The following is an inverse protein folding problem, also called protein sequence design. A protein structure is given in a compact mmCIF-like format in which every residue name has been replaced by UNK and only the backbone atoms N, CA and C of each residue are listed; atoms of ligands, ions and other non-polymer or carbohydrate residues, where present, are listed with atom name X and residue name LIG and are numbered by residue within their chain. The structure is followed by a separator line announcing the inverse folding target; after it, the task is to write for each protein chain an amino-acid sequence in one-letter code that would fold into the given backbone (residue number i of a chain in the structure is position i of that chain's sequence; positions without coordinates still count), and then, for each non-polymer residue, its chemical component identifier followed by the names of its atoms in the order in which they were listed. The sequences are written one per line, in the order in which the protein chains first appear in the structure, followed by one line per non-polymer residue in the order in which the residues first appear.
data_IF_715533033355
#
_entry.id   IF_715533033355
#
_cell.length_a   1.000
_cell.length_b   1.000
_cell.length_c   1.000
_cell.angle_alpha   90.00
_cell.angle_beta   90.00
_cell.angle_gamma   90.00
#
_symmetry.space_group_name_H-M   'P 1'
#
loop_
_entity.id
_entity.type
_entity.pdbx_description
1 polymer ?
2 non-polymer ?
3 non-polymer ?
4 non-polymer ?
5 water ?
#
# COMPACT_ATOMS: atom_id res chain seq x y z
N UNK A 4 16.55 16.91 -0.79
CA UNK A 4 16.52 15.49 -1.14
C UNK A 4 17.46 15.23 -2.32
N UNK A 5 18.67 14.78 -2.02
CA UNK A 5 19.71 14.71 -3.07
C UNK A 5 19.32 13.76 -4.20
N UNK A 6 18.77 12.60 -3.83
CA UNK A 6 18.38 11.58 -4.79
C UNK A 6 17.36 12.13 -5.78
N UNK A 7 16.43 12.91 -5.26
CA UNK A 7 15.33 13.43 -6.08
C UNK A 7 15.87 14.50 -7.00
N UNK A 8 16.78 15.30 -6.46
CA UNK A 8 17.41 16.35 -7.25
C UNK A 8 18.20 15.75 -8.43
N UNK A 9 18.88 14.63 -8.21
CA UNK A 9 19.58 13.96 -9.30
C UNK A 9 18.59 13.42 -10.33
N UNK A 10 17.42 13.01 -9.86
CA UNK A 10 16.44 12.44 -10.78
C UNK A 10 15.88 13.54 -11.68
N UNK A 11 15.65 14.72 -11.09
CA UNK A 11 15.15 15.88 -11.83
C UNK A 11 16.18 16.18 -12.93
N UNK A 12 17.46 16.16 -12.59
CA UNK A 12 18.48 16.46 -13.60
C UNK A 12 18.51 15.44 -14.71
N UNK A 13 18.31 14.18 -14.37
CA UNK A 13 18.23 13.11 -15.34
C UNK A 13 17.05 13.26 -16.29
N UNK A 14 15.92 13.70 -15.77
CA UNK A 14 14.76 13.93 -16.63
C UNK A 14 15.06 15.08 -17.60
N UNK A 15 15.69 16.14 -17.12
CA UNK A 15 15.85 17.31 -17.99
C UNK A 15 16.93 16.99 -19.05
N UNK A 16 17.92 16.21 -18.65
CA UNK A 16 18.95 15.66 -19.53
C UNK A 16 18.38 14.87 -20.71
N UNK A 17 17.23 14.26 -20.49
CA UNK A 17 16.55 13.51 -21.53
C UNK A 17 15.41 14.30 -22.14
N UNK A 18 15.42 15.61 -21.89
CA UNK A 18 14.54 16.53 -22.61
C UNK A 18 13.16 16.74 -22.06
N UNK A 19 12.96 16.37 -20.80
CA UNK A 19 11.62 16.47 -20.20
C UNK A 19 11.49 17.78 -19.41
N UNK A 20 10.51 18.58 -19.77
CA UNK A 20 10.32 19.87 -19.16
C UNK A 20 9.28 19.80 -18.04
N UNK A 21 9.43 20.65 -17.02
CA UNK A 21 8.41 20.71 -15.96
C UNK A 21 7.12 21.35 -16.43
N UNK A 22 6.01 20.90 -15.88
CA UNK A 22 4.71 21.52 -16.09
C UNK A 22 4.27 22.12 -14.76
N UNK A 23 3.52 23.21 -14.84
CA UNK A 23 2.92 23.83 -13.67
C UNK A 23 1.42 23.62 -13.62
N UNK A 24 0.92 23.40 -12.41
CA UNK A 24 -0.47 23.09 -12.15
C UNK A 24 -0.96 23.96 -11.01
N UNK A 25 -2.27 24.22 -10.97
CA UNK A 25 -2.86 24.94 -9.88
C UNK A 25 -3.84 24.11 -9.10
N UNK A 26 -4.15 24.61 -7.94
CA UNK A 26 -5.10 23.98 -7.05
C UNK A 26 -6.37 23.62 -7.81
N UNK A 27 -6.78 22.37 -7.59
CA UNK A 27 -7.98 21.71 -8.12
C UNK A 27 -7.79 21.11 -9.50
N UNK A 28 -6.66 21.32 -10.17
CA UNK A 28 -6.37 20.68 -11.44
C UNK A 28 -5.99 19.23 -11.28
N UNK A 29 -6.31 18.43 -12.29
CA UNK A 29 -5.90 17.05 -12.31
C UNK A 29 -4.65 16.86 -13.16
N UNK A 30 -3.59 16.36 -12.54
CA UNK A 30 -2.37 16.04 -13.25
C UNK A 30 -2.49 14.76 -14.11
N UNK A 31 -3.22 13.77 -13.59
CA UNK A 31 -3.73 12.67 -14.40
C UNK A 31 -5.12 12.37 -13.95
N UNK A 32 -5.88 11.67 -14.81
CA UNK A 32 -7.25 11.34 -14.50
C UNK A 32 -7.61 9.95 -14.88
N UNK A 33 -8.74 9.52 -14.34
CA UNK A 33 -9.15 8.12 -14.42
C UNK A 33 -9.77 7.74 -15.76
N UNK A 34 -9.91 8.69 -16.66
CA UNK A 34 -10.61 8.43 -17.93
C UNK A 34 -9.68 8.40 -19.13
N UNK A 35 -8.42 8.73 -18.89
CA UNK A 35 -7.44 8.86 -19.95
C UNK A 35 -7.01 7.48 -20.41
N UNK A 36 -7.03 7.21 -21.72
CA UNK A 36 -6.53 5.91 -22.15
C UNK A 36 -5.01 5.71 -21.84
N UNK A 37 -4.24 6.79 -21.81
CA UNK A 37 -2.80 6.75 -21.63
C UNK A 37 -2.46 6.86 -20.15
N UNK A 38 -1.54 6.02 -19.66
CA UNK A 38 -1.00 6.20 -18.32
C UNK A 38 0.37 6.85 -18.26
N UNK A 39 0.67 7.39 -17.08
CA UNK A 39 1.83 8.24 -16.87
C UNK A 39 2.58 7.94 -15.62
N UNK A 40 3.86 8.29 -15.66
CA UNK A 40 4.68 8.45 -14.48
C UNK A 40 4.78 9.93 -14.18
N UNK A 41 4.38 10.32 -12.99
CA UNK A 41 4.47 11.71 -12.53
C UNK A 41 5.63 11.84 -11.55
N UNK A 42 6.63 12.63 -11.87
CA UNK A 42 7.58 13.09 -10.87
C UNK A 42 7.11 14.41 -10.33
N UNK A 43 6.46 14.36 -9.18
CA UNK A 43 5.99 15.52 -8.52
C UNK A 43 7.18 16.16 -7.83
N UNK A 44 7.59 17.32 -8.33
CA UNK A 44 8.80 17.94 -7.82
C UNK A 44 8.51 18.87 -6.67
N UNK A 45 7.45 19.70 -6.74
CA UNK A 45 7.06 20.59 -5.68
C UNK A 45 5.56 20.71 -5.62
N UNK A 46 5.00 20.72 -4.41
CA UNK A 46 3.59 20.88 -4.19
C UNK A 46 2.99 19.70 -3.51
N UNK A 47 1.69 19.81 -3.27
CA UNK A 47 0.95 18.81 -2.53
C UNK A 47 -0.23 18.38 -3.38
N UNK A 48 -0.44 17.08 -3.42
CA UNK A 48 -1.51 16.49 -4.23
C UNK A 48 -2.24 15.41 -3.46
N UNK A 49 -3.40 15.00 -3.99
CA UNK A 49 -4.11 13.87 -3.43
C UNK A 49 -4.58 12.98 -4.55
N UNK A 50 -4.54 11.70 -4.27
CA UNK A 50 -5.12 10.67 -5.13
C UNK A 50 -6.57 10.53 -4.77
N UNK A 51 -7.45 10.63 -5.78
CA UNK A 51 -8.90 10.52 -5.57
C UNK A 51 -9.58 9.42 -6.44
N UNK A 52 -10.69 8.87 -5.91
CA UNK A 52 -11.52 7.87 -6.58
C UNK A 52 -12.94 8.38 -6.60
N UNK A 53 -13.76 7.83 -7.49
CA UNK A 53 -15.19 8.14 -7.52
C UNK A 53 -15.99 6.84 -7.44
N UNK A 54 -16.94 6.77 -6.52
CA UNK A 54 -17.81 5.60 -6.39
C UNK A 54 -18.89 5.67 -7.46
N UNK A 55 -19.63 4.57 -7.69
CA UNK A 55 -20.73 4.57 -8.65
C UNK A 55 -21.72 5.67 -8.29
N UNK A 56 -21.80 5.96 -7.00
CA UNK A 56 -22.52 7.09 -6.40
C UNK A 56 -22.21 8.49 -6.97
N UNK A 57 -20.98 8.71 -7.42
CA UNK A 57 -20.52 10.06 -7.75
C UNK A 57 -19.78 10.71 -6.59
N UNK A 58 -19.60 9.95 -5.51
CA UNK A 58 -18.92 10.42 -4.31
C UNK A 58 -17.39 10.34 -4.45
N UNK A 59 -16.71 11.47 -4.22
CA UNK A 59 -15.26 11.52 -4.29
C UNK A 59 -14.62 11.07 -2.98
N UNK A 60 -13.62 10.20 -3.10
CA UNK A 60 -12.89 9.64 -1.99
C UNK A 60 -11.45 10.11 -2.14
N UNK A 61 -10.88 10.63 -1.04
CA UNK A 61 -9.48 11.01 -0.96
C UNK A 61 -8.73 9.78 -0.45
N UNK A 62 -7.81 9.24 -1.24
CA UNK A 62 -7.19 7.95 -0.90
C UNK A 62 -5.78 8.08 -0.31
N UNK A 63 -5.06 9.09 -0.74
CA UNK A 63 -3.63 9.16 -0.43
C UNK A 63 -3.15 10.57 -0.74
N UNK A 64 -2.24 11.08 0.08
CA UNK A 64 -1.57 12.35 -0.18
C UNK A 64 -0.13 12.17 -0.62
N UNK A 65 0.35 13.04 -1.51
CA UNK A 65 1.76 13.02 -1.94
C UNK A 65 2.27 14.44 -1.97
N UNK A 66 3.54 14.60 -1.60
CA UNK A 66 4.16 15.91 -1.65
C UNK A 66 5.45 15.79 -2.46
N UNK A 67 5.83 16.86 -3.14
CA UNK A 67 7.08 16.86 -3.89
C UNK A 67 8.26 16.79 -2.90
N UNK A 68 9.33 16.03 -3.19
CA UNK A 68 9.51 15.21 -4.36
C UNK A 68 9.03 13.78 -4.17
N UNK A 69 8.34 13.25 -5.17
CA UNK A 69 7.88 11.88 -5.10
C UNK A 69 7.49 11.41 -6.48
N UNK A 70 7.32 10.11 -6.65
CA UNK A 70 6.90 9.54 -7.92
C UNK A 70 5.54 8.87 -7.75
N UNK A 71 4.63 9.16 -8.68
CA UNK A 71 3.30 8.53 -8.71
C UNK A 71 3.05 7.96 -10.10
N UNK A 72 2.82 6.66 -10.23
CA UNK A 72 2.61 6.05 -11.54
C UNK A 72 1.21 5.51 -11.65
N UNK A 73 0.51 5.92 -12.70
CA UNK A 73 -0.90 5.65 -12.84
C UNK A 73 -1.13 4.32 -13.59
N UNK A 74 -0.07 3.78 -14.14
CA UNK A 74 -0.14 2.50 -14.83
C UNK A 74 1.02 1.58 -14.45
N UNK A 75 0.81 0.29 -14.67
CA UNK A 75 1.82 -0.72 -14.41
C UNK A 75 3.00 -0.57 -15.38
N UNK A 76 4.22 -0.76 -14.88
CA UNK A 76 5.39 -0.44 -15.68
C UNK A 76 5.51 -1.39 -16.87
N UNK A 77 5.05 -2.63 -16.69
CA UNK A 77 5.18 -3.64 -17.74
C UNK A 77 4.03 -3.58 -18.74
N UNK A 78 2.78 -3.68 -18.28
CA UNK A 78 1.63 -3.70 -19.17
C UNK A 78 1.23 -2.30 -19.68
N UNK A 79 1.60 -1.28 -18.92
CA UNK A 79 1.28 0.13 -19.20
C UNK A 79 -0.19 0.47 -19.00
N UNK A 80 -0.93 -0.43 -18.38
CA UNK A 80 -2.35 -0.20 -18.13
C UNK A 80 -2.62 0.26 -16.69
N UNK A 81 -3.82 0.76 -16.47
CA UNK A 81 -4.17 1.40 -15.21
C UNK A 81 -3.99 0.53 -14.00
N UNK A 82 -3.46 1.09 -12.93
CA UNK A 82 -3.45 0.40 -11.65
C UNK A 82 -4.71 0.61 -10.84
N UNK A 83 -5.61 1.48 -11.31
CA UNK A 83 -6.82 1.79 -10.60
C UNK A 83 -7.42 3.08 -11.16
N UNK A 84 -8.70 3.25 -11.01
CA UNK A 84 -9.36 4.43 -11.59
C UNK A 84 -9.20 5.59 -10.62
N UNK A 85 -8.06 6.24 -10.82
CA UNK A 85 -7.59 7.27 -9.93
C UNK A 85 -7.32 8.59 -10.63
N UNK A 86 -7.48 9.67 -9.90
CA UNK A 86 -7.12 11.03 -10.33
C UNK A 86 -6.09 11.57 -9.38
N UNK A 87 -5.19 12.39 -9.88
CA UNK A 87 -4.19 13.06 -9.03
C UNK A 87 -4.49 14.56 -9.03
N UNK A 88 -5.00 15.05 -7.91
CA UNK A 88 -5.51 16.42 -7.79
C UNK A 88 -4.54 17.30 -7.00
N UNK A 89 -4.32 18.50 -7.50
CA UNK A 89 -3.44 19.41 -6.81
C UNK A 89 -4.17 20.11 -5.64
N UNK A 90 -3.58 20.15 -4.43
CA UNK A 90 -4.23 20.79 -3.32
C UNK A 90 -3.44 21.99 -2.82
N UNK A 91 -2.15 22.06 -3.11
CA UNK A 91 -1.40 23.31 -2.86
C UNK A 91 -1.84 24.37 -3.90
N UNK A 92 -1.50 25.64 -3.67
CA UNK A 92 -1.87 26.67 -4.66
C UNK A 92 -1.27 26.39 -6.03
N UNK A 93 -0.03 25.92 -6.03
CA UNK A 93 0.64 25.52 -7.25
C UNK A 93 1.39 24.21 -7.03
N UNK A 94 1.63 23.51 -8.13
CA UNK A 94 2.51 22.37 -8.12
C UNK A 94 3.33 22.30 -9.39
N UNK A 95 4.50 21.69 -9.30
CA UNK A 95 5.37 21.49 -10.43
C UNK A 95 5.60 20.02 -10.59
N UNK A 96 5.37 19.50 -11.79
CA UNK A 96 5.62 18.08 -12.03
C UNK A 96 6.10 17.77 -13.43
N UNK A 97 6.87 16.69 -13.53
CA UNK A 97 7.28 16.09 -14.79
C UNK A 97 6.34 14.95 -15.10
N UNK A 98 5.81 14.96 -16.31
CA UNK A 98 4.79 14.01 -16.75
C UNK A 98 5.33 13.20 -17.92
N UNK A 99 5.50 11.91 -17.67
CA UNK A 99 6.20 11.02 -18.57
C UNK A 99 5.30 9.88 -18.92
N UNK A 100 5.11 9.56 -20.20
CA UNK A 100 4.33 8.39 -20.57
C UNK A 100 5.05 7.14 -20.06
N UNK A 101 4.29 6.13 -19.65
CA UNK A 101 4.95 5.00 -18.98
C UNK A 101 5.99 4.26 -19.84
N UNK A 102 5.68 4.04 -21.11
CA UNK A 102 6.62 3.39 -22.01
C UNK A 102 8.01 4.05 -21.99
N UNK A 103 8.01 5.37 -21.81
CA UNK A 103 9.24 6.13 -21.84
C UNK A 103 10.00 6.06 -20.51
N UNK A 104 9.27 6.05 -19.39
CA UNK A 104 9.90 5.82 -18.09
C UNK A 104 10.74 4.54 -18.13
N UNK A 105 10.20 3.52 -18.77
CA UNK A 105 10.88 2.22 -18.87
C UNK A 105 12.28 2.33 -19.49
N UNK A 106 12.34 2.99 -20.65
CA UNK A 106 13.59 3.23 -21.34
C UNK A 106 14.53 3.97 -20.44
N UNK A 107 14.01 4.97 -19.74
CA UNK A 107 14.84 5.81 -18.89
C UNK A 107 15.41 5.04 -17.72
N UNK A 108 14.58 4.26 -17.01
CA UNK A 108 15.09 3.56 -15.85
C UNK A 108 16.05 2.45 -16.27
N UNK A 109 15.83 1.88 -17.46
CA UNK A 109 16.63 0.76 -17.91
C UNK A 109 18.07 1.15 -18.25
N UNK A 110 18.35 2.45 -18.30
CA UNK A 110 19.70 2.92 -18.66
C UNK A 110 20.41 3.59 -17.52
N UNK A 111 19.82 3.51 -16.33
CA UNK A 111 20.45 4.03 -15.13
C UNK A 111 19.84 3.36 -13.91
N UNK A 112 20.60 2.41 -13.38
CA UNK A 112 20.22 1.65 -12.20
C UNK A 112 20.03 2.53 -10.98
N UNK A 113 20.76 3.65 -10.91
CA UNK A 113 20.67 4.51 -9.74
C UNK A 113 19.26 5.07 -9.70
N UNK A 114 18.79 5.55 -10.84
CA UNK A 114 17.47 6.17 -10.90
C UNK A 114 16.37 5.16 -10.89
N UNK A 115 16.59 4.03 -11.51
CA UNK A 115 15.74 2.87 -11.30
C UNK A 115 15.53 2.60 -9.82
N UNK A 116 16.62 2.62 -9.05
CA UNK A 116 16.55 2.30 -7.65
C UNK A 116 15.76 3.34 -6.87
N UNK A 117 15.92 4.60 -7.26
CA UNK A 117 15.23 5.70 -6.64
C UNK A 117 13.73 5.54 -6.82
N UNK A 118 13.27 5.17 -8.03
CA UNK A 118 11.84 5.04 -8.25
C UNK A 118 11.34 3.79 -7.52
N UNK A 119 12.10 2.70 -7.60
CA UNK A 119 11.71 1.47 -6.92
C UNK A 119 11.52 1.69 -5.40
N UNK A 120 12.47 2.39 -4.81
CA UNK A 120 12.45 2.69 -3.39
C UNK A 120 11.21 3.55 -3.02
N UNK A 121 10.75 4.43 -3.91
CA UNK A 121 9.48 5.16 -3.64
C UNK A 121 8.29 4.29 -3.53
N UNK A 122 8.15 3.30 -4.42
CA UNK A 122 7.08 2.37 -4.32
C UNK A 122 7.20 1.62 -2.98
N UNK A 123 8.42 1.24 -2.61
CA UNK A 123 8.57 0.54 -1.35
C UNK A 123 8.10 1.38 -0.17
N UNK A 124 8.39 2.68 -0.21
CA UNK A 124 7.86 3.58 0.82
C UNK A 124 6.37 3.64 0.85
N UNK A 125 5.72 3.66 -0.31
CA UNK A 125 4.25 3.62 -0.37
C UNK A 125 3.63 2.40 0.22
N UNK A 126 4.20 1.25 -0.13
CA UNK A 126 3.71 -0.01 0.31
C UNK A 126 3.76 -0.05 1.83
N UNK A 127 4.91 0.31 2.38
CA UNK A 127 5.05 0.20 3.83
C UNK A 127 4.19 1.25 4.51
N UNK A 128 4.07 2.43 3.91
CA UNK A 128 3.19 3.44 4.50
C UNK A 128 1.76 2.95 4.66
N UNK A 129 1.22 2.35 3.60
CA UNK A 129 -0.11 1.79 3.72
C UNK A 129 -0.28 0.75 4.78
N UNK A 130 0.69 -0.14 4.94
CA UNK A 130 0.59 -1.13 5.98
C UNK A 130 0.66 -0.51 7.36
N UNK A 131 1.52 0.50 7.51
CA UNK A 131 1.63 1.18 8.79
C UNK A 131 0.31 1.90 9.20
N UNK A 132 -0.29 2.57 8.23
CA UNK A 132 -1.61 3.20 8.40
C UNK A 132 -2.63 2.17 8.78
N UNK A 133 -2.62 1.04 8.10
CA UNK A 133 -3.56 -0.02 8.44
C UNK A 133 -3.35 -0.52 9.87
N UNK A 134 -2.11 -0.73 10.27
CA UNK A 134 -1.84 -1.20 11.62
C UNK A 134 -2.30 -0.17 12.67
N UNK A 135 -2.06 1.12 12.43
CA UNK A 135 -2.45 2.13 13.42
C UNK A 135 -3.98 2.25 13.52
N UNK A 136 -4.66 2.17 12.39
CA UNK A 136 -6.12 2.17 12.37
C UNK A 136 -6.66 0.94 13.07
N UNK A 137 -6.05 -0.21 12.82
CA UNK A 137 -6.52 -1.44 13.46
C UNK A 137 -6.50 -1.32 14.97
N UNK A 138 -5.41 -0.75 15.50
CA UNK A 138 -5.24 -0.52 16.94
C UNK A 138 -6.09 0.62 17.51
N UNK A 139 -6.02 1.82 16.91
CA UNK A 139 -6.65 3.02 17.48
C UNK A 139 -7.76 3.71 16.67
N UNK A 140 -8.26 3.04 15.64
CA UNK A 140 -9.27 3.61 14.79
C UNK A 140 -8.92 4.95 14.20
N UNK A 141 -9.94 5.79 14.00
CA UNK A 141 -9.76 7.04 13.31
C UNK A 141 -8.80 7.96 14.08
N UNK A 142 -8.71 7.78 15.39
CA UNK A 142 -7.81 8.57 16.20
C UNK A 142 -6.38 8.27 15.74
N UNK A 143 -6.10 7.00 15.52
CA UNK A 143 -4.77 6.61 15.04
C UNK A 143 -4.48 7.18 13.68
N UNK A 144 -5.46 7.14 12.77
CA UNK A 144 -5.28 7.73 11.46
C UNK A 144 -4.99 9.21 11.56
N UNK A 145 -5.80 9.92 12.35
CA UNK A 145 -5.69 11.39 12.44
C UNK A 145 -4.37 11.77 13.15
N UNK A 146 -4.03 11.07 14.22
CA UNK A 146 -2.73 11.36 14.87
C UNK A 146 -1.60 11.08 13.89
N UNK A 147 -1.73 10.04 13.07
CA UNK A 147 -0.68 9.78 12.09
C UNK A 147 -0.55 10.88 11.06
N UNK A 148 -1.68 11.40 10.56
CA UNK A 148 -1.65 12.47 9.60
C UNK A 148 -0.95 13.67 10.23
N UNK A 149 -1.32 14.00 11.47
CA UNK A 149 -0.72 15.15 12.12
C UNK A 149 0.76 14.93 12.40
N UNK A 150 1.10 13.69 12.71
CA UNK A 150 2.49 13.34 12.99
C UNK A 150 3.31 13.53 11.75
N UNK A 151 2.82 13.07 10.60
CA UNK A 151 3.63 13.21 9.41
C UNK A 151 3.69 14.71 8.99
N UNK A 152 2.63 15.49 9.21
CA UNK A 152 2.70 16.93 9.01
C UNK A 152 3.74 17.61 9.89
N UNK A 153 3.84 17.13 11.12
CA UNK A 153 4.77 17.71 12.08
C UNK A 153 6.21 17.45 11.63
N UNK A 154 6.49 16.19 11.29
CA UNK A 154 7.83 15.85 10.86
C UNK A 154 8.23 16.56 9.58
N UNK A 155 7.31 16.63 8.64
CA UNK A 155 7.66 17.17 7.33
C UNK A 155 7.70 18.70 7.32
N UNK A 156 6.76 19.35 7.99
CA UNK A 156 6.61 20.83 7.93
C UNK A 156 6.90 21.54 9.24
N UNK A 157 7.25 20.78 10.27
CA UNK A 157 7.49 21.35 11.58
C UNK A 157 8.87 21.93 11.81
N UNK A 158 8.90 23.03 12.55
CA UNK A 158 10.15 23.65 12.99
C UNK A 158 10.03 23.96 14.46
N UNK A 159 11.06 23.58 15.22
CA UNK A 159 11.06 23.83 16.66
C UNK A 159 11.17 25.34 16.93
N UNK A 160 10.34 25.81 17.86
CA UNK A 160 10.31 27.20 18.31
C UNK A 160 10.02 27.22 19.80
N UNK A 161 10.10 28.39 20.43
CA UNK A 161 9.74 28.50 21.85
C UNK A 161 8.30 28.08 22.14
N UNK A 162 7.39 28.30 21.20
CA UNK A 162 5.98 27.95 21.39
C UNK A 162 5.64 26.51 20.98
N UNK A 163 6.65 25.69 20.69
CA UNK A 163 6.43 24.30 20.29
C UNK A 163 6.87 24.11 18.85
N UNK A 164 6.41 23.04 18.22
CA UNK A 164 6.80 22.76 16.83
C UNK A 164 5.82 23.48 15.89
N UNK A 165 6.29 24.56 15.27
CA UNK A 165 5.44 25.33 14.36
C UNK A 165 5.23 24.59 13.06
N UNK A 166 3.99 24.50 12.63
CA UNK A 166 3.71 23.89 11.32
C UNK A 166 3.81 24.98 10.25
N UNK A 167 4.78 24.81 9.36
CA UNK A 167 5.11 25.84 8.39
C UNK A 167 4.43 25.51 7.09
N UNK A 168 3.12 25.61 7.12
CA UNK A 168 2.26 25.38 5.97
C UNK A 168 1.16 26.44 6.14
N UNK A 169 0.73 27.05 5.04
CA UNK A 169 -0.30 28.08 5.13
C UNK A 169 -1.53 27.50 5.81
N UNK A 170 -2.26 28.33 6.55
CA UNK A 170 -3.35 27.80 7.39
C UNK A 170 -4.40 27.17 6.51
N UNK A 171 -4.61 27.78 5.36
CA UNK A 171 -5.57 27.29 4.38
C UNK A 171 -5.31 25.83 4.04
N UNK A 172 -4.12 25.57 3.51
CA UNK A 172 -3.73 24.22 3.12
C UNK A 172 -3.72 23.30 4.33
N UNK A 173 -3.28 23.81 5.47
CA UNK A 173 -3.02 22.95 6.61
C UNK A 173 -4.30 22.36 7.18
N UNK A 174 -5.38 23.11 7.16
CA UNK A 174 -6.62 22.63 7.73
C UNK A 174 -7.15 21.49 6.88
N UNK A 175 -7.17 21.66 5.56
CA UNK A 175 -7.56 20.56 4.67
C UNK A 175 -6.80 19.28 5.04
N UNK A 176 -5.49 19.41 5.13
CA UNK A 176 -4.60 18.25 5.34
C UNK A 176 -4.71 17.57 6.71
N UNK A 177 -5.29 18.26 7.69
CA UNK A 177 -5.52 17.64 8.98
C UNK A 177 -6.48 16.46 8.84
N UNK A 178 -7.30 16.49 7.78
CA UNK A 178 -8.28 15.43 7.50
C UNK A 178 -7.62 14.26 6.80
N UNK A 179 -7.66 13.09 7.44
CA UNK A 179 -7.08 11.86 6.89
C UNK A 179 -7.73 11.50 5.55
N UNK A 180 -7.18 10.50 4.88
CA UNK A 180 -7.79 9.98 3.67
C UNK A 180 -9.21 9.48 4.00
N UNK A 181 -10.13 9.65 3.06
CA UNK A 181 -11.51 9.27 3.18
C UNK A 181 -12.47 10.29 2.57
N UNK A 182 -13.68 10.35 3.10
CA UNK A 182 -14.68 11.29 2.61
C UNK A 182 -14.27 12.69 3.05
N UNK A 183 -14.59 13.68 2.23
CA UNK A 183 -14.22 15.06 2.55
C UNK A 183 -14.99 15.68 3.71
N UNK A 184 -14.27 16.35 4.59
CA UNK A 184 -14.85 17.05 5.74
C UNK A 184 -15.80 16.25 6.63
N UNK A 185 -15.42 15.04 7.00
CA UNK A 185 -16.27 14.21 7.85
C UNK A 185 -16.48 14.89 9.20
N UNK A 186 -17.70 14.80 9.73
CA UNK A 186 -18.02 15.43 11.00
C UNK A 186 -17.18 14.79 12.09
N UNK A 187 -17.06 13.47 12.02
CA UNK A 187 -16.34 12.70 13.02
C UNK A 187 -14.85 13.10 13.06
N UNK A 188 -14.27 13.33 11.89
CA UNK A 188 -12.88 13.73 11.84
C UNK A 188 -12.70 15.12 12.45
N UNK A 189 -13.60 16.05 12.11
CA UNK A 189 -13.55 17.37 12.70
C UNK A 189 -13.58 17.35 14.22
N UNK A 190 -14.36 16.44 14.78
CA UNK A 190 -14.48 16.37 16.24
C UNK A 190 -13.25 15.74 16.87
N UNK A 191 -12.58 14.87 16.12
CA UNK A 191 -11.30 14.30 16.61
C UNK A 191 -10.23 15.37 16.59
N UNK A 192 -10.14 16.12 15.50
CA UNK A 192 -9.13 17.18 15.38
C UNK A 192 -9.36 18.23 16.47
N UNK A 193 -10.60 18.67 16.64
CA UNK A 193 -10.81 19.74 17.62
C UNK A 193 -10.63 19.27 19.06
N UNK A 194 -10.79 17.97 19.30
CA UNK A 194 -10.46 17.43 20.59
C UNK A 194 -8.93 17.44 20.90
N UNK A 195 -8.11 17.13 19.90
CA UNK A 195 -6.67 17.30 20.03
C UNK A 195 -6.31 18.75 20.33
N UNK A 196 -7.04 19.67 19.72
CA UNK A 196 -6.82 21.08 20.00
C UNK A 196 -7.24 21.44 21.41
N UNK A 197 -8.41 20.95 21.82
CA UNK A 197 -8.90 21.21 23.19
C UNK A 197 -7.92 20.69 24.25
N UNK A 198 -7.27 19.57 23.97
CA UNK A 198 -6.33 18.98 24.92
C UNK A 198 -4.90 19.54 24.74
N UNK A 199 -4.77 20.53 23.88
CA UNK A 199 -3.52 21.28 23.66
C UNK A 199 -2.40 20.40 23.08
N UNK A 200 -2.77 19.38 22.30
CA UNK A 200 -1.79 18.65 21.50
C UNK A 200 -1.25 19.56 20.40
N UNK A 201 -2.15 20.32 19.76
CA UNK A 201 -1.79 21.30 18.73
C UNK A 201 -2.57 22.54 19.09
N UNK A 202 -1.91 23.71 19.08
CA UNK A 202 -2.52 24.94 19.58
C UNK A 202 -2.35 26.08 18.58
N UNK A 203 -3.37 26.93 18.52
CA UNK A 203 -3.36 28.15 17.75
C UNK A 203 -2.74 29.28 18.57
N UNK A 204 -1.75 29.98 18.01
CA UNK A 204 -1.12 31.11 18.70
C UNK A 204 -0.54 32.05 17.67
N UNK A 205 -0.79 33.34 17.82
CA UNK A 205 -0.23 34.33 16.88
C UNK A 205 -0.32 33.91 15.43
N UNK A 206 -1.53 33.55 15.01
CA UNK A 206 -1.85 33.21 13.60
C UNK A 206 -1.23 31.91 13.06
N UNK A 207 -0.61 31.13 13.94
CA UNK A 207 0.01 29.87 13.49
C UNK A 207 -0.42 28.72 14.35
N UNK A 208 -0.15 27.50 13.88
CA UNK A 208 -0.35 26.30 14.71
C UNK A 208 0.95 25.65 15.12
N UNK A 209 1.00 25.26 16.40
CA UNK A 209 2.16 24.69 17.05
C UNK A 209 1.80 23.37 17.66
N UNK A 210 2.58 22.33 17.36
CA UNK A 210 2.40 21.10 18.07
C UNK A 210 3.14 21.14 19.39
N UNK A 211 2.40 20.95 20.47
CA UNK A 211 2.94 21.09 21.81
C UNK A 211 3.05 19.74 22.49
N UNK A 212 2.42 18.70 21.93
CA UNK A 212 2.52 17.38 22.51
C UNK A 212 2.79 16.31 21.46
N UNK A 213 4.03 16.34 20.96
CA UNK A 213 4.46 15.37 19.96
C UNK A 213 4.37 13.97 20.52
N UNK A 214 4.69 13.77 21.80
CA UNK A 214 4.55 12.44 22.37
C UNK A 214 3.16 11.79 22.26
N UNK A 215 2.09 12.60 22.36
CA UNK A 215 0.75 12.07 22.19
C UNK A 215 0.53 11.51 20.79
N UNK A 216 0.98 12.26 19.77
CA UNK A 216 0.85 11.81 18.39
C UNK A 216 1.62 10.51 18.19
N UNK A 217 2.82 10.46 18.76
CA UNK A 217 3.65 9.26 18.63
C UNK A 217 2.99 8.05 19.29
N UNK A 218 2.31 8.31 20.40
CA UNK A 218 1.65 7.24 21.14
C UNK A 218 0.54 6.57 20.35
N UNK A 219 -0.28 7.35 19.65
CA UNK A 219 -1.45 6.78 18.98
C UNK A 219 -1.19 6.42 17.50
N UNK A 220 -0.03 6.82 16.96
CA UNK A 220 0.35 6.42 15.60
C UNK A 220 1.73 5.77 15.64
N UNK A 221 1.87 4.74 16.47
CA UNK A 221 3.20 4.18 16.66
C UNK A 221 3.79 3.54 15.43
N UNK A 222 2.98 2.92 14.59
CA UNK A 222 3.53 2.25 13.43
C UNK A 222 3.86 3.24 12.31
N UNK A 223 3.09 4.34 12.18
CA UNK A 223 3.52 5.36 11.25
C UNK A 223 4.80 6.06 11.77
N UNK A 224 4.93 6.20 13.09
CA UNK A 224 6.14 6.78 13.65
C UNK A 224 7.36 5.90 13.30
N UNK A 225 7.22 4.59 13.44
CA UNK A 225 8.28 3.62 13.05
C UNK A 225 8.54 3.69 11.54
N UNK A 226 7.47 3.78 10.78
CA UNK A 226 7.61 3.93 9.32
C UNK A 226 8.46 5.15 8.97
N UNK A 227 8.20 6.30 9.62
CA UNK A 227 8.91 7.51 9.27
C UNK A 227 10.40 7.36 9.69
N UNK A 228 10.65 6.76 10.85
CA UNK A 228 11.99 6.49 11.33
C UNK A 228 12.76 5.63 10.34
N UNK A 229 12.09 4.62 9.83
CA UNK A 229 12.78 3.70 8.89
C UNK A 229 12.90 4.25 7.47
N UNK A 230 11.89 5.01 7.01
CA UNK A 230 11.86 5.50 5.65
C UNK A 230 12.53 6.82 5.48
N UNK A 231 12.51 7.66 6.53
CA UNK A 231 12.97 9.04 6.47
C UNK A 231 13.78 9.38 7.75
N UNK A 232 14.84 8.59 8.06
CA UNK A 232 15.48 8.72 9.38
C UNK A 232 16.02 10.10 9.69
N UNK A 233 16.57 10.83 8.72
CA UNK A 233 17.08 12.17 9.03
C UNK A 233 15.95 13.14 9.39
N UNK A 234 14.83 13.08 8.68
CA UNK A 234 13.73 13.98 8.96
C UNK A 234 13.17 13.60 10.34
N UNK A 235 13.06 12.30 10.61
CA UNK A 235 12.61 11.83 11.91
C UNK A 235 13.51 12.36 13.00
N UNK A 236 14.82 12.30 12.73
CA UNK A 236 15.80 12.60 13.74
C UNK A 236 15.73 14.03 14.23
N UNK A 237 15.43 14.95 13.33
CA UNK A 237 15.40 16.38 13.65
C UNK A 237 14.54 16.69 14.86
N UNK A 238 13.43 15.99 14.99
CA UNK A 238 12.47 16.29 16.05
C UNK A 238 12.39 15.26 17.13
N UNK A 239 13.31 14.29 17.14
CA UNK A 239 13.37 13.30 18.16
C UNK A 239 14.72 13.33 18.89
N UNK B 4 1.82 -18.77 -14.68
CA UNK B 4 2.33 -17.40 -14.64
C UNK B 4 3.71 -17.33 -15.30
N UNK B 5 3.75 -16.84 -16.55
CA UNK B 5 4.95 -16.89 -17.37
C UNK B 5 6.06 -15.96 -16.89
N UNK B 6 5.68 -14.78 -16.39
CA UNK B 6 6.67 -13.86 -15.86
C UNK B 6 7.32 -14.47 -14.60
N UNK B 7 6.50 -15.12 -13.80
CA UNK B 7 6.99 -15.78 -12.60
C UNK B 7 7.92 -16.95 -12.96
N UNK B 8 7.52 -17.77 -13.94
CA UNK B 8 8.38 -18.88 -14.38
C UNK B 8 9.71 -18.38 -14.95
N UNK B 9 9.69 -17.30 -15.75
CA UNK B 9 10.94 -16.75 -16.27
C UNK B 9 11.83 -16.22 -15.16
N UNK B 10 11.22 -15.59 -14.15
CA UNK B 10 12.00 -15.14 -13.01
C UNK B 10 12.59 -16.33 -12.24
N UNK B 11 11.80 -17.37 -12.02
CA UNK B 11 12.29 -18.57 -11.37
C UNK B 11 13.50 -19.11 -12.15
N UNK B 12 13.41 -19.12 -13.48
CA UNK B 12 14.54 -19.62 -14.28
C UNK B 12 15.77 -18.77 -14.07
N UNK B 13 15.61 -17.45 -14.07
CA UNK B 13 16.73 -16.53 -13.94
C UNK B 13 17.42 -16.68 -12.60
N UNK B 14 16.64 -16.92 -11.54
CA UNK B 14 17.22 -17.10 -10.23
C UNK B 14 18.05 -18.38 -10.19
N UNK B 15 17.50 -19.46 -10.70
CA UNK B 15 18.14 -20.78 -10.54
C UNK B 15 19.43 -20.84 -11.35
N UNK B 16 19.48 -20.12 -12.48
CA UNK B 16 20.70 -20.09 -13.27
C UNK B 16 21.74 -19.16 -12.65
N UNK B 17 21.32 -18.29 -11.74
CA UNK B 17 22.26 -17.48 -10.97
C UNK B 17 22.55 -18.08 -9.60
N UNK B 18 22.29 -19.38 -9.47
CA UNK B 18 22.68 -20.10 -8.27
C UNK B 18 21.71 -20.09 -7.10
N UNK B 19 20.55 -19.46 -7.25
CA UNK B 19 19.63 -19.35 -6.12
C UNK B 19 18.66 -20.51 -6.13
N UNK B 20 18.57 -21.19 -4.99
CA UNK B 20 17.85 -22.44 -4.89
C UNK B 20 16.57 -22.29 -4.06
N UNK B 21 15.51 -23.04 -4.44
CA UNK B 21 14.27 -23.03 -3.67
C UNK B 21 14.42 -23.66 -2.32
N UNK B 22 13.77 -23.05 -1.33
CA UNK B 22 13.74 -23.55 0.02
C UNK B 22 12.30 -23.89 0.38
N UNK B 23 12.12 -24.96 1.13
CA UNK B 23 10.80 -25.36 1.61
C UNK B 23 10.62 -24.91 3.05
N UNK B 24 9.45 -24.36 3.34
CA UNK B 24 9.10 -23.96 4.70
C UNK B 24 7.77 -24.60 5.08
N UNK B 25 7.57 -24.96 6.35
CA UNK B 25 6.27 -25.49 6.77
C UNK B 25 5.47 -24.44 7.51
N UNK B 26 4.18 -24.72 7.69
CA UNK B 26 3.30 -23.86 8.43
C UNK B 26 3.88 -23.40 9.77
N UNK B 27 3.72 -22.10 10.02
CA UNK B 27 4.16 -21.38 11.21
C UNK B 27 5.61 -20.90 11.14
N UNK B 28 6.37 -21.34 10.16
CA UNK B 28 7.73 -20.81 10.05
C UNK B 28 7.73 -19.39 9.56
N UNK B 29 8.74 -18.64 9.95
CA UNK B 29 8.96 -17.28 9.51
C UNK B 29 10.06 -17.27 8.46
N UNK B 30 9.69 -16.92 7.22
CA UNK B 30 10.63 -16.87 6.14
C UNK B 30 11.58 -15.69 6.35
N UNK B 31 11.05 -14.55 6.84
CA UNK B 31 11.88 -13.55 7.47
C UNK B 31 11.17 -13.04 8.71
N UNK B 32 11.93 -12.40 9.62
CA UNK B 32 11.39 -11.99 10.89
C UNK B 32 11.79 -10.58 11.30
N UNK B 33 11.00 -10.02 12.22
CA UNK B 33 11.10 -8.62 12.57
C UNK B 33 12.27 -8.25 13.46
N UNK B 34 13.05 -9.26 13.90
CA UNK B 34 14.15 -9.00 14.83
C UNK B 34 15.50 -9.17 14.15
N UNK B 35 15.47 -9.46 12.85
CA UNK B 35 16.67 -9.78 12.09
C UNK B 35 17.21 -8.52 11.45
N UNK B 36 18.47 -8.17 11.71
CA UNK B 36 19.01 -6.98 11.02
C UNK B 36 19.20 -7.18 9.50
N UNK B 37 19.44 -8.41 9.09
CA UNK B 37 19.66 -8.73 7.70
C UNK B 37 18.32 -8.69 6.99
N UNK B 38 18.21 -7.96 5.88
CA UNK B 38 16.96 -7.95 5.09
C UNK B 38 17.09 -8.73 3.80
N UNK B 39 15.93 -9.10 3.25
CA UNK B 39 15.82 -10.10 2.22
C UNK B 39 14.80 -9.72 1.17
N UNK B 40 15.06 -10.19 -0.05
CA UNK B 40 14.05 -10.32 -1.07
C UNK B 40 13.57 -11.77 -1.11
N UNK B 41 12.28 -11.97 -0.90
CA UNK B 41 11.65 -13.28 -1.01
C UNK B 41 10.85 -13.44 -2.28
N UNK B 42 11.23 -14.43 -3.08
CA UNK B 42 10.37 -14.82 -4.19
C UNK B 42 9.57 -16.00 -3.71
N UNK B 43 8.34 -15.73 -3.34
CA UNK B 43 7.40 -16.75 -2.90
C UNK B 43 6.86 -17.47 -4.11
N UNK B 44 7.27 -18.71 -4.32
CA UNK B 44 6.94 -19.35 -5.59
C UNK B 44 5.64 -20.10 -5.46
N UNK B 45 5.46 -20.76 -4.32
CA UNK B 45 4.28 -21.53 -4.08
C UNK B 45 3.89 -21.50 -2.60
N UNK B 46 2.58 -21.44 -2.32
CA UNK B 46 2.08 -21.46 -0.96
C UNK B 46 1.47 -20.13 -0.54
N UNK B 47 1.03 -20.04 0.69
CA UNK B 47 0.33 -18.88 1.24
C UNK B 47 1.00 -18.43 2.52
N UNK B 48 1.20 -17.12 2.62
CA UNK B 48 1.89 -16.50 3.73
C UNK B 48 1.11 -15.28 4.22
N UNK B 49 1.46 -14.82 5.40
CA UNK B 49 0.91 -13.58 5.92
C UNK B 49 2.03 -12.75 6.52
N UNK B 50 1.94 -11.46 6.30
CA UNK B 50 2.81 -10.49 6.93
C UNK B 50 2.27 -10.12 8.29
N UNK B 51 3.09 -10.21 9.32
CA UNK B 51 2.66 -9.87 10.68
C UNK B 51 3.59 -8.88 11.37
N UNK B 52 3.04 -8.23 12.40
CA UNK B 52 3.81 -7.39 13.35
C UNK B 52 3.44 -7.88 14.75
N UNK B 53 4.43 -8.15 15.61
CA UNK B 53 4.20 -8.68 16.97
C UNK B 53 4.59 -7.58 17.96
N UNK B 54 3.66 -7.21 18.85
CA UNK B 54 3.88 -6.10 19.78
C UNK B 54 4.63 -6.59 21.01
N UNK B 55 5.06 -5.66 21.85
CA UNK B 55 5.80 -6.04 23.05
C UNK B 55 5.00 -7.01 23.90
N UNK B 56 3.69 -6.78 24.01
CA UNK B 56 2.84 -7.64 24.81
C UNK B 56 2.37 -8.93 24.15
N UNK B 57 2.93 -9.25 22.97
CA UNK B 57 2.66 -10.53 22.32
C UNK B 57 1.51 -10.54 21.30
N UNK B 58 0.84 -9.40 21.12
CA UNK B 58 -0.33 -9.34 20.24
C UNK B 58 0.17 -9.37 18.80
N UNK B 59 -0.37 -10.30 18.03
CA UNK B 59 0.04 -10.47 16.63
C UNK B 59 -0.97 -9.79 15.74
N UNK B 60 -0.49 -8.85 14.93
CA UNK B 60 -1.27 -8.13 13.95
C UNK B 60 -1.06 -8.77 12.58
N UNK B 61 -2.16 -9.18 11.96
CA UNK B 61 -2.11 -9.70 10.59
C UNK B 61 -2.30 -8.56 9.60
N UNK B 62 -1.28 -8.28 8.78
CA UNK B 62 -1.26 -7.06 7.95
C UNK B 62 -1.59 -7.24 6.46
N UNK B 63 -1.25 -8.40 5.91
CA UNK B 63 -1.31 -8.65 4.46
C UNK B 63 -1.20 -10.17 4.26
N UNK B 64 -1.86 -10.70 3.22
CA UNK B 64 -1.63 -12.05 2.76
C UNK B 64 -0.97 -12.05 1.39
N UNK B 65 -0.18 -13.08 1.12
CA UNK B 65 0.46 -13.27 -0.15
C UNK B 65 0.36 -14.72 -0.55
N UNK B 66 0.24 -14.99 -1.84
CA UNK B 66 0.31 -16.34 -2.39
C UNK B 66 1.36 -16.40 -3.47
N UNK B 67 1.95 -17.58 -3.67
CA UNK B 67 2.93 -17.72 -4.72
C UNK B 67 2.18 -17.72 -6.05
N UNK B 68 2.74 -17.13 -7.10
CA UNK B 68 4.03 -16.49 -7.10
C UNK B 68 3.93 -15.00 -6.77
N UNK B 69 4.82 -14.50 -5.93
CA UNK B 69 4.87 -13.08 -5.59
C UNK B 69 6.22 -12.75 -5.03
N UNK B 70 6.51 -11.47 -4.86
CA UNK B 70 7.77 -11.01 -4.33
C UNK B 70 7.48 -10.14 -3.11
N UNK B 71 8.24 -10.37 -2.05
CA UNK B 71 8.09 -9.62 -0.77
C UNK B 71 9.48 -9.21 -0.34
N UNK B 72 9.73 -7.92 -0.22
CA UNK B 72 11.04 -7.43 0.15
C UNK B 72 11.01 -6.77 1.55
N UNK B 73 11.83 -7.29 2.46
CA UNK B 73 11.82 -6.79 3.82
C UNK B 73 12.67 -5.58 4.06
N UNK B 74 13.45 -5.20 3.05
CA UNK B 74 14.38 -4.08 3.12
C UNK B 74 14.29 -3.23 1.88
N UNK B 75 14.69 -1.97 2.03
CA UNK B 75 14.75 -1.05 0.88
C UNK B 75 15.89 -1.43 -0.04
N UNK B 76 15.65 -1.32 -1.35
CA UNK B 76 16.58 -1.87 -2.30
C UNK B 76 17.87 -1.04 -2.29
N UNK B 77 17.77 0.24 -1.96
CA UNK B 77 18.93 1.13 -1.98
C UNK B 77 19.68 1.13 -0.63
N UNK B 78 18.97 1.38 0.47
CA UNK B 78 19.62 1.42 1.78
C UNK B 78 19.87 0.05 2.41
N UNK B 79 19.12 -0.94 1.97
CA UNK B 79 19.18 -2.31 2.48
C UNK B 79 18.69 -2.44 3.91
N UNK B 80 18.08 -1.38 4.45
CA UNK B 80 17.55 -1.43 5.80
C UNK B 80 16.03 -1.68 5.80
N UNK B 81 15.51 -1.98 6.98
CA UNK B 81 14.17 -2.49 7.11
C UNK B 81 13.11 -1.54 6.59
N UNK B 82 12.09 -2.08 5.94
CA UNK B 82 10.92 -1.28 5.57
C UNK B 82 9.85 -1.27 6.66
N UNK B 83 10.05 -2.00 7.75
CA UNK B 83 9.07 -2.15 8.81
C UNK B 83 9.37 -3.39 9.61
N UNK B 84 8.97 -3.44 10.87
CA UNK B 84 9.34 -4.62 11.68
C UNK B 84 8.31 -5.68 11.46
N UNK B 85 8.52 -6.48 10.43
CA UNK B 85 7.57 -7.45 9.96
C UNK B 85 8.11 -8.87 9.92
N UNK B 86 7.22 -9.85 10.08
CA UNK B 86 7.47 -11.25 9.81
C UNK B 86 6.70 -11.73 8.61
N UNK B 87 7.23 -12.72 7.92
CA UNK B 87 6.52 -13.37 6.85
C UNK B 87 6.26 -14.81 7.28
N UNK B 88 5.03 -15.09 7.67
CA UNK B 88 4.63 -16.36 8.29
C UNK B 88 3.93 -17.27 7.29
N UNK B 89 4.35 -18.52 7.24
CA UNK B 89 3.71 -19.49 6.36
C UNK B 89 2.39 -19.97 6.96
N UNK B 90 1.28 -19.90 6.21
CA UNK B 90 0.00 -20.36 6.74
C UNK B 90 -0.57 -21.55 5.95
N UNK B 91 -0.04 -21.79 4.76
CA UNK B 91 -0.33 -23.04 4.07
C UNK B 91 0.49 -24.15 4.77
N UNK B 92 0.24 -25.42 4.45
CA UNK B 92 0.98 -26.49 5.12
C UNK B 92 2.45 -26.42 4.76
N UNK B 93 2.71 -26.12 3.50
CA UNK B 93 4.05 -25.93 2.97
C UNK B 93 4.10 -24.70 2.06
N UNK B 94 5.26 -24.07 1.99
CA UNK B 94 5.51 -23.00 1.04
C UNK B 94 6.90 -23.20 0.46
N UNK B 95 7.07 -22.78 -0.78
CA UNK B 95 8.37 -22.77 -1.42
C UNK B 95 8.80 -21.36 -1.73
N UNK B 96 10.02 -20.97 -1.34
CA UNK B 96 10.51 -19.60 -1.56
C UNK B 96 11.99 -19.54 -1.89
N UNK B 97 12.36 -18.55 -2.70
CA UNK B 97 13.73 -18.23 -3.02
C UNK B 97 14.09 -17.07 -2.13
N UNK B 98 15.15 -17.20 -1.35
CA UNK B 98 15.51 -16.22 -0.34
C UNK B 98 16.83 -15.60 -0.73
N UNK B 99 16.78 -14.29 -0.98
CA UNK B 99 17.92 -13.54 -1.52
C UNK B 99 18.26 -12.39 -0.58
N UNK B 100 19.49 -12.35 -0.09
CA UNK B 100 19.94 -11.21 0.71
C UNK B 100 19.80 -9.96 -0.15
N UNK B 101 19.35 -8.84 0.43
CA UNK B 101 19.01 -7.69 -0.39
C UNK B 101 20.21 -7.12 -1.17
N UNK B 102 21.39 -7.11 -0.58
CA UNK B 102 22.59 -6.67 -1.31
C UNK B 102 22.83 -7.46 -2.60
N UNK B 103 22.52 -8.76 -2.59
CA UNK B 103 22.71 -9.58 -3.79
C UNK B 103 21.65 -9.31 -4.85
N UNK B 104 20.44 -8.93 -4.42
CA UNK B 104 19.34 -8.70 -5.36
C UNK B 104 19.68 -7.61 -6.35
N UNK B 105 20.29 -6.55 -5.84
CA UNK B 105 20.57 -5.36 -6.64
C UNK B 105 21.39 -5.73 -7.87
N UNK B 106 22.40 -6.56 -7.67
CA UNK B 106 23.27 -7.01 -8.75
C UNK B 106 22.52 -7.74 -9.85
N UNK B 107 21.55 -8.56 -9.48
CA UNK B 107 20.83 -9.36 -10.47
C UNK B 107 19.68 -8.62 -11.16
N UNK B 108 18.99 -7.71 -10.49
CA UNK B 108 17.98 -6.92 -11.18
C UNK B 108 18.71 -5.98 -12.17
N UNK B 109 19.98 -5.72 -11.89
CA UNK B 109 20.78 -4.83 -12.73
C UNK B 109 21.02 -5.40 -14.11
N UNK B 110 21.35 -6.68 -14.17
CA UNK B 110 21.78 -7.31 -15.41
C UNK B 110 20.60 -7.80 -16.25
N UNK B 111 19.40 -7.81 -15.67
CA UNK B 111 18.20 -8.15 -16.44
C UNK B 111 16.99 -7.26 -16.14
N UNK B 112 16.88 -6.23 -16.96
CA UNK B 112 15.79 -5.26 -16.95
C UNK B 112 14.42 -5.93 -16.85
N UNK B 113 14.21 -6.97 -17.65
CA UNK B 113 12.92 -7.67 -17.68
C UNK B 113 12.47 -8.10 -16.29
N UNK B 114 13.41 -8.60 -15.50
CA UNK B 114 13.11 -9.09 -14.15
C UNK B 114 13.06 -7.98 -13.16
N UNK B 115 13.88 -6.96 -13.37
CA UNK B 115 13.75 -5.75 -12.55
C UNK B 115 12.28 -5.32 -12.62
N UNK B 116 11.75 -5.26 -13.83
CA UNK B 116 10.42 -4.76 -14.09
C UNK B 116 9.36 -5.70 -13.51
N UNK B 117 9.63 -7.00 -13.50
CA UNK B 117 8.69 -7.93 -12.90
C UNK B 117 8.52 -7.62 -11.41
N UNK B 118 9.63 -7.42 -10.74
CA UNK B 118 9.62 -7.14 -9.30
C UNK B 118 8.97 -5.77 -9.06
N UNK B 119 9.34 -4.79 -9.88
CA UNK B 119 8.73 -3.45 -9.78
C UNK B 119 7.19 -3.50 -9.87
N UNK B 120 6.67 -4.25 -10.82
CA UNK B 120 5.23 -4.44 -11.01
C UNK B 120 4.59 -5.04 -9.75
N UNK B 121 5.29 -5.93 -9.04
CA UNK B 121 4.71 -6.49 -7.80
C UNK B 121 4.47 -5.44 -6.73
N UNK B 122 5.36 -4.49 -6.62
CA UNK B 122 5.20 -3.48 -5.65
C UNK B 122 3.97 -2.70 -6.07
N UNK B 123 3.82 -2.47 -7.38
CA UNK B 123 2.67 -1.65 -7.83
C UNK B 123 1.37 -2.37 -7.53
N UNK B 124 1.37 -3.68 -7.73
CA UNK B 124 0.19 -4.46 -7.39
C UNK B 124 -0.13 -4.39 -5.90
N UNK B 125 0.87 -4.41 -5.02
CA UNK B 125 0.62 -4.27 -3.58
C UNK B 125 0.07 -2.89 -3.20
N UNK B 126 0.67 -1.83 -3.74
CA UNK B 126 0.26 -0.46 -3.49
C UNK B 126 -1.23 -0.30 -3.84
N UNK B 127 -1.60 -0.70 -5.06
CA UNK B 127 -2.96 -0.51 -5.49
C UNK B 127 -3.91 -1.44 -4.74
N UNK B 128 -3.43 -2.63 -4.36
CA UNK B 128 -4.26 -3.52 -3.52
C UNK B 128 -4.62 -2.87 -2.15
N UNK B 129 -3.64 -2.26 -1.50
CA UNK B 129 -3.89 -1.59 -0.25
C UNK B 129 -4.86 -0.44 -0.38
N UNK B 130 -4.72 0.34 -1.47
CA UNK B 130 -5.63 1.45 -1.69
C UNK B 130 -7.04 0.97 -1.96
N UNK B 131 -7.16 -0.11 -2.72
CA UNK B 131 -8.49 -0.64 -3.03
C UNK B 131 -9.19 -1.18 -1.78
N UNK B 132 -8.44 -1.87 -0.94
CA UNK B 132 -8.96 -2.35 0.35
C UNK B 132 -9.45 -1.21 1.21
N UNK B 133 -8.65 -0.14 1.30
CA UNK B 133 -9.03 1.05 2.03
C UNK B 133 -10.31 1.69 1.49
N UNK B 134 -10.37 1.84 0.16
CA UNK B 134 -11.55 2.38 -0.48
C UNK B 134 -12.82 1.57 -0.17
N UNK B 135 -12.76 0.24 -0.23
CA UNK B 135 -13.96 -0.58 0.02
C UNK B 135 -14.36 -0.48 1.49
N UNK B 136 -13.37 -0.35 2.38
CA UNK B 136 -13.69 -0.25 3.79
C UNK B 136 -14.33 1.10 4.08
N UNK B 137 -13.84 2.15 3.43
CA UNK B 137 -14.42 3.48 3.64
C UNK B 137 -15.88 3.54 3.20
N UNK B 138 -16.20 2.80 2.14
CA UNK B 138 -17.54 2.83 1.58
C UNK B 138 -18.47 1.91 2.36
N UNK B 139 -18.07 0.66 2.53
CA UNK B 139 -18.96 -0.38 3.07
C UNK B 139 -18.51 -1.01 4.38
N UNK B 140 -17.48 -0.45 5.02
CA UNK B 140 -17.04 -0.94 6.31
C UNK B 140 -16.56 -2.38 6.31
N UNK B 141 -16.76 -3.07 7.44
CA UNK B 141 -16.27 -4.44 7.60
C UNK B 141 -16.96 -5.39 6.61
N UNK B 142 -18.20 -5.10 6.26
CA UNK B 142 -18.89 -5.91 5.25
C UNK B 142 -18.12 -5.85 3.93
N UNK B 143 -17.67 -4.65 3.56
CA UNK B 143 -16.83 -4.48 2.38
C UNK B 143 -15.57 -5.30 2.45
N UNK B 144 -14.90 -5.26 3.61
CA UNK B 144 -13.65 -5.99 3.78
C UNK B 144 -13.82 -7.49 3.68
N UNK B 145 -14.86 -8.02 4.31
CA UNK B 145 -15.10 -9.45 4.27
C UNK B 145 -15.56 -9.92 2.91
N UNK B 146 -16.45 -9.17 2.27
CA UNK B 146 -16.85 -9.50 0.91
C UNK B 146 -15.65 -9.50 -0.01
N UNK B 147 -14.76 -8.54 0.19
CA UNK B 147 -13.59 -8.45 -0.66
C UNK B 147 -12.67 -9.65 -0.54
N UNK B 148 -12.41 -10.08 0.70
CA UNK B 148 -11.57 -11.23 0.93
C UNK B 148 -12.23 -12.49 0.32
N UNK B 149 -13.54 -12.65 0.51
CA UNK B 149 -14.22 -13.79 -0.06
C UNK B 149 -14.20 -13.73 -1.58
N UNK B 150 -14.31 -12.51 -2.12
CA UNK B 150 -14.29 -12.37 -3.57
C UNK B 150 -12.95 -12.82 -4.16
N UNK B 151 -11.85 -12.38 -3.58
CA UNK B 151 -10.55 -12.74 -4.12
C UNK B 151 -10.32 -14.26 -3.96
N UNK B 152 -10.76 -14.82 -2.85
CA UNK B 152 -10.61 -16.25 -2.67
C UNK B 152 -11.44 -17.01 -3.69
N UNK B 153 -12.59 -16.47 -4.05
CA UNK B 153 -13.42 -17.11 -5.06
C UNK B 153 -12.78 -17.06 -6.41
N UNK B 154 -12.24 -15.91 -6.79
CA UNK B 154 -11.56 -15.84 -8.07
C UNK B 154 -10.35 -16.79 -8.18
N UNK B 155 -9.59 -16.90 -7.09
CA UNK B 155 -8.30 -17.55 -7.16
C UNK B 155 -8.42 -19.05 -6.89
N UNK B 156 -9.29 -19.41 -5.95
CA UNK B 156 -9.40 -20.80 -5.48
C UNK B 156 -10.75 -21.42 -5.76
N UNK B 157 -11.65 -20.68 -6.40
CA UNK B 157 -13.02 -21.14 -6.56
C UNK B 157 -13.13 -22.23 -7.62
N UNK B 158 -14.03 -23.19 -7.37
CA UNK B 158 -14.30 -24.30 -8.30
C UNK B 158 -15.80 -24.45 -8.42
N UNK B 159 -16.30 -24.52 -9.66
CA UNK B 159 -17.73 -24.71 -9.89
C UNK B 159 -18.19 -26.10 -9.44
N UNK B 160 -19.21 -26.14 -8.58
CA UNK B 160 -19.81 -27.40 -8.13
C UNK B 160 -21.32 -27.23 -8.11
N UNK B 161 -22.06 -28.35 -7.98
CA UNK B 161 -23.53 -28.25 -7.83
C UNK B 161 -23.97 -27.41 -6.62
N UNK B 162 -23.12 -27.29 -5.60
CA UNK B 162 -23.47 -26.52 -4.40
C UNK B 162 -23.07 -25.04 -4.49
N UNK B 163 -22.44 -24.66 -5.60
CA UNK B 163 -22.01 -23.29 -5.82
C UNK B 163 -20.52 -23.25 -6.12
N UNK B 164 -19.92 -22.08 -5.95
CA UNK B 164 -18.50 -21.96 -6.21
C UNK B 164 -17.75 -22.29 -4.91
N UNK B 165 -17.14 -23.47 -4.90
CA UNK B 165 -16.43 -23.94 -3.73
C UNK B 165 -15.05 -23.28 -3.64
N UNK B 166 -14.77 -22.67 -2.50
CA UNK B 166 -13.43 -22.17 -2.24
C UNK B 166 -12.56 -23.34 -1.81
N UNK B 167 -11.66 -23.75 -2.70
CA UNK B 167 -10.92 -25.00 -2.57
C UNK B 167 -9.59 -24.81 -1.85
N UNK B 168 -9.67 -24.41 -0.59
CA UNK B 168 -8.49 -24.39 0.26
C UNK B 168 -8.64 -25.45 1.32
N UNK B 169 -7.56 -26.18 1.56
CA UNK B 169 -7.43 -27.02 2.74
C UNK B 169 -8.15 -26.33 3.89
N UNK B 170 -9.08 -27.05 4.52
CA UNK B 170 -9.85 -26.53 5.65
C UNK B 170 -8.95 -25.87 6.70
N UNK B 171 -7.80 -26.49 6.96
CA UNK B 171 -6.84 -25.97 7.94
C UNK B 171 -6.38 -24.57 7.56
N UNK B 172 -6.24 -24.32 6.25
CA UNK B 172 -5.81 -23.02 5.77
C UNK B 172 -6.92 -21.98 5.98
N UNK B 173 -8.18 -22.41 5.85
CA UNK B 173 -9.30 -21.49 5.99
C UNK B 173 -9.40 -20.91 7.40
N UNK B 174 -9.03 -21.69 8.40
CA UNK B 174 -9.02 -21.17 9.76
C UNK B 174 -7.99 -20.06 9.87
N UNK B 175 -6.80 -20.31 9.28
CA UNK B 175 -5.70 -19.34 9.28
C UNK B 175 -6.11 -18.01 8.65
N UNK B 176 -7.08 -18.05 7.75
CA UNK B 176 -7.50 -16.86 7.00
C UNK B 176 -8.65 -16.14 7.74
N UNK B 177 -9.19 -16.80 8.76
CA UNK B 177 -10.15 -16.17 9.66
C UNK B 177 -11.52 -16.83 9.68
N UNK B 178 -11.62 -18.02 9.10
CA UNK B 178 -12.91 -18.69 8.97
C UNK B 178 -12.90 -20.01 9.73
N UNK B 186 -16.12 -10.86 18.19
CA UNK B 186 -16.86 -11.65 17.21
C UNK B 186 -17.80 -10.75 16.41
N UNK B 187 -17.36 -9.52 16.16
CA UNK B 187 -18.12 -8.59 15.33
C UNK B 187 -17.99 -8.99 13.85
N UNK B 188 -17.02 -9.84 13.57
CA UNK B 188 -16.88 -10.44 12.25
C UNK B 188 -17.78 -11.66 12.15
N UNK B 189 -17.92 -12.36 13.26
CA UNK B 189 -18.76 -13.54 13.31
C UNK B 189 -20.20 -13.20 12.93
N UNK B 190 -20.63 -11.98 13.26
CA UNK B 190 -22.01 -11.59 12.96
C UNK B 190 -22.18 -11.23 11.47
N UNK B 191 -21.11 -10.88 10.79
CA UNK B 191 -21.20 -10.60 9.35
C UNK B 191 -21.31 -11.92 8.59
N UNK B 192 -20.52 -12.92 8.97
CA UNK B 192 -20.60 -14.20 8.28
C UNK B 192 -21.99 -14.82 8.44
N UNK B 193 -22.61 -14.64 9.60
CA UNK B 193 -23.93 -15.21 9.83
C UNK B 193 -24.96 -14.53 8.92
N UNK B 194 -24.92 -13.21 8.87
CA UNK B 194 -25.77 -12.44 7.97
C UNK B 194 -25.62 -12.90 6.52
N UNK B 195 -24.39 -13.21 6.11
CA UNK B 195 -24.13 -13.66 4.74
C UNK B 195 -24.76 -15.02 4.49
N UNK B 196 -24.74 -15.88 5.50
CA UNK B 196 -25.39 -17.18 5.39
C UNK B 196 -26.92 -16.99 5.36
N UNK B 197 -27.43 -16.12 6.22
CA UNK B 197 -28.87 -15.86 6.27
C UNK B 197 -29.38 -15.34 4.93
N UNK B 198 -28.61 -14.46 4.29
CA UNK B 198 -29.01 -13.89 3.01
C UNK B 198 -28.63 -14.79 1.82
N UNK B 199 -28.15 -16.00 2.11
CA UNK B 199 -27.87 -17.02 1.10
C UNK B 199 -26.61 -16.75 0.29
N UNK B 200 -25.77 -15.83 0.73
CA UNK B 200 -24.62 -15.44 -0.05
C UNK B 200 -23.55 -16.52 -0.01
N UNK B 201 -23.44 -17.19 1.13
CA UNK B 201 -22.46 -18.25 1.33
C UNK B 201 -23.05 -19.42 2.11
N UNK B 202 -22.39 -20.57 2.07
CA UNK B 202 -22.75 -21.70 2.92
C UNK B 202 -21.50 -22.50 3.26
N UNK B 203 -21.48 -23.11 4.44
CA UNK B 203 -20.39 -23.99 4.78
C UNK B 203 -21.09 -25.35 4.64
N UNK B 204 -20.69 -26.13 3.65
CA UNK B 204 -21.30 -27.43 3.42
C UNK B 204 -20.27 -28.51 3.59
N UNK B 205 -20.59 -29.52 4.38
CA UNK B 205 -19.65 -30.60 4.63
C UNK B 205 -18.39 -29.93 5.18
N UNK B 206 -17.23 -30.20 4.59
CA UNK B 206 -16.01 -29.58 5.07
C UNK B 206 -15.58 -28.40 4.20
N UNK B 207 -16.38 -28.02 3.21
CA UNK B 207 -15.92 -26.91 2.36
C UNK B 207 -16.76 -25.62 2.42
N UNK B 208 -16.22 -24.60 1.79
CA UNK B 208 -16.84 -23.27 1.74
C UNK B 208 -17.38 -22.98 0.33
N UNK B 209 -18.66 -22.61 0.22
CA UNK B 209 -19.31 -22.43 -1.08
C UNK B 209 -19.93 -21.04 -1.26
N UNK B 210 -19.64 -20.41 -2.40
CA UNK B 210 -20.25 -19.12 -2.70
C UNK B 210 -21.40 -19.35 -3.66
N UNK B 211 -22.56 -18.81 -3.27
CA UNK B 211 -23.82 -19.08 -3.98
C UNK B 211 -24.41 -17.83 -4.58
N UNK B 212 -23.92 -16.68 -4.15
CA UNK B 212 -24.29 -15.37 -4.73
C UNK B 212 -23.07 -14.51 -4.96
N UNK B 213 -22.39 -14.76 -6.07
CA UNK B 213 -21.16 -14.04 -6.38
C UNK B 213 -21.43 -12.56 -6.66
N UNK B 214 -22.58 -12.23 -7.26
CA UNK B 214 -22.90 -10.82 -7.51
C UNK B 214 -22.96 -9.99 -6.22
N UNK B 215 -23.34 -10.62 -5.12
CA UNK B 215 -23.43 -9.91 -3.85
C UNK B 215 -22.03 -9.48 -3.39
N UNK B 216 -21.08 -10.39 -3.54
CA UNK B 216 -19.69 -10.10 -3.17
C UNK B 216 -19.17 -8.97 -4.01
N UNK B 217 -19.42 -9.05 -5.33
CA UNK B 217 -18.95 -8.03 -6.25
C UNK B 217 -19.58 -6.70 -5.89
N UNK B 218 -20.81 -6.76 -5.41
CA UNK B 218 -21.55 -5.56 -5.08
C UNK B 218 -20.93 -4.77 -3.96
N UNK B 219 -20.42 -5.46 -2.94
CA UNK B 219 -19.97 -4.81 -1.73
C UNK B 219 -18.46 -4.61 -1.68
N UNK B 220 -17.74 -5.19 -2.63
CA UNK B 220 -16.30 -4.98 -2.74
C UNK B 220 -15.94 -4.43 -4.13
N UNK B 221 -16.53 -3.30 -4.50
CA UNK B 221 -16.38 -2.87 -5.89
C UNK B 221 -15.00 -2.45 -6.28
N UNK B 222 -14.27 -1.85 -5.35
CA UNK B 222 -12.95 -1.35 -5.69
C UNK B 222 -11.93 -2.47 -5.68
N UNK B 223 -12.12 -3.48 -4.82
CA UNK B 223 -11.27 -4.63 -4.91
C UNK B 223 -11.56 -5.45 -6.18
N UNK B 224 -12.84 -5.45 -6.60
CA UNK B 224 -13.18 -6.14 -7.84
C UNK B 224 -12.50 -5.46 -9.02
N UNK B 225 -12.54 -4.13 -9.01
CA UNK B 225 -11.85 -3.34 -10.04
C UNK B 225 -10.38 -3.58 -10.00
N UNK B 226 -9.79 -3.66 -8.79
CA UNK B 226 -8.36 -3.96 -8.68
C UNK B 226 -8.02 -5.29 -9.32
N UNK B 227 -8.87 -6.30 -9.10
CA UNK B 227 -8.58 -7.61 -9.58
C UNK B 227 -8.75 -7.66 -11.12
N UNK B 228 -9.73 -6.93 -11.64
CA UNK B 228 -9.88 -6.77 -13.09
C UNK B 228 -8.66 -6.16 -13.74
N UNK B 229 -8.15 -5.12 -13.11
CA UNK B 229 -7.01 -4.42 -13.65
C UNK B 229 -5.69 -5.12 -13.49
N UNK B 230 -5.54 -5.85 -12.38
CA UNK B 230 -4.28 -6.48 -12.07
C UNK B 230 -4.18 -7.92 -12.49
N UNK B 231 -5.32 -8.61 -12.54
CA UNK B 231 -5.39 -10.05 -12.82
C UNK B 231 -6.52 -10.34 -13.83
N UNK B 232 -6.46 -9.76 -15.02
CA UNK B 232 -7.61 -9.87 -15.95
C UNK B 232 -7.99 -11.29 -16.35
N UNK B 233 -7.01 -12.18 -16.51
CA UNK B 233 -7.28 -13.55 -16.96
C UNK B 233 -8.06 -14.30 -15.91
N UNK B 234 -7.59 -14.24 -14.67
CA UNK B 234 -8.31 -14.84 -13.56
C UNK B 234 -9.70 -14.23 -13.32
N UNK B 235 -9.79 -12.91 -13.31
CA UNK B 235 -11.05 -12.24 -13.13
C UNK B 235 -12.04 -12.75 -14.18
N UNK B 236 -11.53 -12.94 -15.39
CA UNK B 236 -12.39 -13.28 -16.50
C UNK B 236 -13.06 -14.63 -16.39
N UNK B 237 -12.51 -15.51 -15.56
CA UNK B 237 -13.12 -16.82 -15.40
C UNK B 237 -14.51 -16.79 -14.80
N UNK B 238 -14.80 -15.74 -14.04
CA UNK B 238 -16.09 -15.63 -13.32
C UNK B 238 -16.80 -14.31 -13.61
N UNK B 239 -16.56 -13.77 -14.80
CA UNK B 239 -17.24 -12.57 -15.25
C UNK B 239 -17.68 -12.70 -16.68
#
# INVERSE_FOLDING_TARGET
GAMNAQAEEFKKYLETNGIKPKQFHKKELIFNQWDPQEYCIFLYDGITKLTSISENGTIMNLQYYKGAFVIMSGFIDTETSVGYYNLEVISEQATAYVIKINELKELLSKNLTHFFYVFQTLQKQVSYSLAKFNDFSINGKLGSICGQLLILTYVYGKETPDGIKITLDNLTMQELGYSSGIAHSSAVSRIISKLKQEKVIVYKNSCFYVQNLDYLKRYAPKLDEWFYLACPATWGKLN
GAMNAQAEEFKKYLETNGIKPKQFHKKELIFNQWDPQEYCIFLYDGITKLTSISENGTIMNLQYYKGAFVIMSGFIDTETSVGYYNLEVISEQATAYVIKINELKELLSKNLTHFFYVFQTLQKQVSYSLAKFNDFSINGKLGSICGQLLILTYVYGKETPDGIKITLDNLTMQELGYSSGIAHSSAVSRIISKLKQEKVIVYKNSCFYVQNLDYLKRYAPKLDEWFYLACPATWGKLN
#
